data_IF_727465688710
#
_entry.id   IF_727465688710
#
_cell.length_a   1.000
_cell.length_b   1.000
_cell.length_c   1.000
_cell.angle_alpha   90.00
_cell.angle_beta   90.00
_cell.angle_gamma   90.00
#
_symmetry.space_group_name_H-M   'P 1'
#
loop_
_entity.id
_entity.type
_entity.pdbx_description
1 polymer ?
#
# COMPACT_ATOMS: atom_id res chain seq x y z
N UNK A 1 31.63 25.99 9.41
CA UNK A 1 31.05 24.22 9.59
C UNK A 1 30.08 23.81 9.00
N UNK A 2 29.44 24.09 7.98
CA UNK A 2 28.03 23.03 7.66
C UNK A 2 27.62 22.00 7.62
N UNK A 3 27.56 21.29 8.46
CA UNK A 3 26.86 19.44 8.18
C UNK A 3 25.39 19.57 8.39
N UNK A 4 25.09 19.69 7.23
CA UNK A 4 23.78 18.91 7.29
C UNK A 4 22.97 18.79 6.19
N UNK A 5 22.97 17.44 6.02
CA UNK A 5 22.54 16.48 4.95
C UNK A 5 21.67 15.31 5.50
N UNK A 6 20.52 15.31 6.21
CA UNK A 6 19.90 14.17 6.31
C UNK A 6 18.65 14.28 5.69
N UNK A 7 18.91 13.49 4.73
CA UNK A 7 17.46 13.31 3.87
C UNK A 7 17.48 11.73 3.74
N UNK A 8 17.25 10.83 4.41
CA UNK A 8 16.70 9.38 4.83
C UNK A 8 15.23 9.24 4.06
N UNK A 9 14.72 9.73 2.89
CA UNK A 9 14.02 8.88 2.02
C UNK A 9 13.65 7.48 2.45
N UNK A 10 13.28 7.24 3.07
CA UNK A 10 12.89 5.30 2.81
C UNK A 10 11.36 5.40 2.32
N UNK A 11 12.10 4.53 1.24
CA UNK A 11 10.76 4.33 0.42
C UNK A 11 9.65 3.16 1.46
N UNK A 12 8.20 3.40 1.29
CA UNK A 12 7.57 2.32 1.30
C UNK A 12 6.63 1.43 0.55
N UNK A 13 6.47 0.25 0.46
CA UNK A 13 5.40 -0.47 -0.59
C UNK A 13 3.92 -0.19 0.40
N UNK A 14 3.15 0.08 -0.38
CA UNK A 14 1.46 0.28 0.35
C UNK A 14 1.01 -1.25 0.69
N UNK A 15 1.60 -1.95 -0.25
CA UNK A 15 1.60 -3.47 -0.06
C UNK A 15 2.35 -4.23 -0.18
N UNK A 16 3.11 -4.13 1.35
CA UNK A 16 5.00 -4.40 1.30
C UNK A 16 4.59 -5.86 1.22
N UNK A 17 5.27 -6.17 0.19
CA UNK A 17 5.21 -8.03 -0.51
C UNK A 17 6.26 -8.83 0.13
N UNK A 18 6.62 -8.42 1.78
CA UNK A 18 8.15 -8.94 2.33
C UNK A 18 7.46 -10.11 3.38
N UNK A 19 6.66 -10.59 2.99
CA UNK A 19 5.94 -12.31 3.66
C UNK A 19 5.46 -13.18 2.55
N UNK A 20 6.12 -14.06 1.68
CA UNK A 20 6.09 -15.00 0.99
C UNK A 20 4.58 -15.74 1.96
N UNK A 21 4.43 -16.04 3.21
CA UNK A 21 3.87 -16.51 3.99
C UNK A 21 2.86 -16.40 4.25
N UNK A 22 2.54 -14.82 4.05
CA UNK A 22 0.76 -14.17 4.82
C UNK A 22 -0.36 -14.71 4.22
N UNK A 23 -0.13 -15.35 2.92
CA UNK A 23 -1.64 -15.10 2.20
C UNK A 23 -2.49 -14.20 1.94
N UNK A 24 -1.93 -12.61 2.04
CA UNK A 24 -2.49 -11.97 1.24
C UNK A 24 -2.11 -11.45 0.08
N UNK A 25 -0.92 -11.80 -0.31
CA UNK A 25 -0.32 -11.62 -1.53
C UNK A 25 -0.84 -11.80 -2.79
N UNK A 26 -1.09 -12.93 -2.43
CA UNK A 26 -2.14 -13.87 -3.73
C UNK A 26 -3.32 -12.68 -3.87
N UNK A 27 -3.73 -12.61 -2.75
CA UNK A 27 -5.43 -11.88 -3.01
C UNK A 27 -5.29 -10.31 -3.62
N UNK A 28 -4.09 -10.04 -3.66
CA UNK A 28 -3.76 -8.66 -4.01
C UNK A 28 -3.25 -8.77 -5.29
N UNK A 29 -2.70 -9.85 -5.16
CA UNK A 29 -2.61 -10.10 -7.28
C UNK A 29 -3.45 -10.12 -7.92
N UNK A 30 -5.06 -10.87 -7.37
CA UNK A 30 -6.21 -11.32 -7.71
C UNK A 30 -6.66 -9.59 -8.58
N UNK A 31 -6.41 -8.71 -7.30
CA UNK A 31 -7.05 -7.57 -7.66
C UNK A 31 -6.31 -6.47 -8.55
N UNK A 32 -5.21 -6.74 -8.58
CA UNK A 32 -3.87 -6.09 -9.40
C UNK A 32 -4.32 -6.68 -10.95
N UNK A 33 -4.11 -7.86 -11.37
CA UNK A 33 -4.57 -8.39 -12.18
C UNK A 33 -6.17 -8.36 -12.93
N UNK A 34 -6.94 -8.19 -12.48
CA UNK A 34 -8.00 -7.79 -13.10
C UNK A 34 -8.37 -6.49 -13.11
N UNK A 35 -7.33 -5.12 -12.81
CA UNK A 35 -6.90 -4.01 -13.02
C UNK A 35 -6.23 -3.85 -14.39
N UNK A 36 -5.36 -5.35 -14.69
CA UNK A 36 -4.70 -4.94 -15.52
C UNK A 36 -2.72 -3.89 -15.11
N UNK A 37 -2.79 -3.88 -13.74
CA UNK A 37 -1.73 -3.60 -13.24
C UNK A 37 -1.17 -4.70 -12.12
N UNK A 38 0.28 -4.05 -11.62
CA UNK A 38 1.32 -4.83 -11.42
C UNK A 38 1.56 -4.52 -9.60
N UNK A 39 1.75 -5.21 -9.02
CA UNK A 39 2.02 -4.72 -7.44
C UNK A 39 3.62 -3.93 -7.90
N UNK A 40 4.36 -3.85 -8.17
CA UNK A 40 5.37 -2.88 -8.31
C UNK A 40 4.85 -1.48 -9.51
N UNK A 41 3.96 -1.30 -9.31
CA UNK A 41 3.56 -0.22 -10.06
C UNK A 41 3.69 1.20 -9.58
N UNK A 42 4.08 2.17 -9.16
CA UNK A 42 4.43 3.59 -8.94
C UNK A 42 3.77 3.74 -8.28
N UNK A 43 2.51 3.73 -7.97
CA UNK A 43 1.24 3.67 -7.92
C UNK A 43 0.69 3.06 -6.64
N UNK A 44 1.38 1.99 -6.18
CA UNK A 44 1.48 0.97 -4.63
C UNK A 44 2.30 1.33 -4.10
N UNK A 45 3.33 2.83 -4.43
CA UNK A 45 4.69 3.20 -3.20
C UNK A 45 4.15 4.28 -2.89
N UNK A 46 4.63 4.42 -2.06
CA UNK A 46 4.49 6.28 -0.87
C UNK A 46 5.68 6.39 -0.28
N UNK A 47 6.25 6.83 0.11
CA UNK A 47 7.72 7.70 0.07
C UNK A 47 7.48 8.11 1.95
N UNK A 48 7.64 7.54 2.89
CA UNK A 48 7.45 7.90 4.33
C UNK A 48 8.83 7.90 5.01
N UNK A 49 8.77 8.90 5.98
CA UNK A 49 10.03 9.44 7.20
C UNK A 49 9.91 8.67 8.21
N UNK A 50 11.01 7.91 8.39
CA UNK A 50 10.80 6.93 10.19
C UNK A 50 10.17 5.71 9.76
N UNK A 51 10.35 4.52 9.18
CA UNK A 51 8.90 3.75 9.24
C UNK A 51 10.30 2.53 9.26
N UNK A 52 9.40 1.68 10.14
CA UNK A 52 10.85 1.02 10.84
C UNK A 52 9.64 -0.46 11.59
N UNK A 53 8.99 -0.92 11.00
CA UNK A 53 8.59 -2.76 11.39
C UNK A 53 7.87 -3.28 10.47
N UNK A 54 7.70 -4.39 10.68
CA UNK A 54 6.07 -5.27 10.09
C UNK A 54 5.12 -4.81 10.00
N UNK A 55 4.63 -4.98 8.99
CA UNK A 55 3.17 -4.34 8.31
C UNK A 55 2.48 -5.49 9.20
N UNK A 56 1.34 -5.13 10.19
CA UNK A 56 0.67 -6.15 11.07
C UNK A 56 -0.55 -6.76 9.90
N UNK A 57 -0.78 -7.68 10.59
CA UNK A 57 -2.52 -8.45 10.38
C UNK A 57 -3.32 -7.29 9.92
N UNK A 58 -3.86 -6.92 11.02
CA UNK A 58 -5.05 -5.75 10.93
C UNK A 58 -4.50 -4.50 9.53
N UNK A 59 -3.46 -4.43 9.34
CA UNK A 59 -2.96 -3.43 8.49
C UNK A 59 -3.58 -3.89 7.22
N UNK A 60 -2.74 -5.05 6.97
CA UNK A 60 -2.88 -5.76 5.56
C UNK A 60 -4.59 -6.60 5.06
N UNK A 61 -5.58 -6.51 6.30
CA UNK A 61 -6.36 -7.05 6.33
C UNK A 61 -7.14 -5.38 6.18
N UNK A 62 -6.85 -4.35 6.42
CA UNK A 62 -7.96 -3.25 6.12
C UNK A 62 -7.42 -2.79 5.08
N UNK A 63 -6.49 -2.85 4.29
CA UNK A 63 -5.99 -2.80 2.97
C UNK A 63 -6.71 -3.47 1.78
N UNK A 64 -6.24 -4.71 2.00
CA UNK A 64 -7.54 -5.76 1.69
C UNK A 64 -8.91 -5.42 1.07
N UNK A 65 -9.59 -5.30 2.98
CA UNK A 65 -11.00 -4.87 2.30
C UNK A 65 -11.34 -3.67 1.54
N UNK A 66 -10.29 -2.59 1.77
CA UNK A 66 -10.49 -1.08 1.34
C UNK A 66 -10.29 -1.03 -0.46
N UNK A 67 -9.11 -2.20 -0.60
CA UNK A 67 -9.08 -2.65 -2.11
C UNK A 67 -10.22 -3.06 -2.56
N UNK A 68 -10.78 -4.09 -2.33
CA UNK A 68 -11.58 -5.36 -2.15
C UNK A 68 -12.89 -4.36 -2.47
N UNK A 69 -13.82 -3.57 -1.64
CA UNK A 69 -14.95 -3.11 -1.52
C UNK A 69 -14.58 -1.93 -3.05
N UNK A 70 -13.61 -0.85 -3.25
CA UNK A 70 -13.37 -0.47 -3.99
C UNK A 70 -13.37 -1.08 -5.76
N UNK A 71 -13.28 -2.07 -5.97
CA UNK A 71 -13.04 -2.95 -7.40
C UNK A 71 -13.50 -3.98 -7.52
N UNK A 72 -14.76 -4.29 -6.51
CA UNK A 72 -15.60 -5.21 -6.86
C UNK A 72 -16.54 -5.49 -7.97
N UNK A 73 -16.38 -6.34 -8.40
CA UNK A 73 -17.34 -6.89 -10.17
C UNK A 73 -16.42 -5.62 -11.15
N UNK A 74 -15.11 -4.92 -11.05
CA UNK A 74 -14.90 -4.56 -12.12
C UNK A 74 -13.74 -5.02 -12.50
N UNK A 75 -13.38 -4.75 -13.85
CA UNK A 75 -12.32 -5.18 -14.51
C UNK A 75 -11.58 -4.56 -15.94
N UNK A 76 -11.10 -4.80 -15.78
CA UNK A 76 -9.94 -3.68 -16.94
C UNK A 76 -9.74 -2.22 -16.75
N UNK A 77 -10.03 -1.57 -17.73
CA UNK A 77 -10.01 0.20 -17.29
C UNK A 77 -10.81 0.44 -15.93
N UNK A 78 -11.94 -0.07 -16.40
CA UNK A 78 -12.73 0.58 -14.55
C UNK A 78 -12.01 0.13 -13.64
N UNK A 79 -12.04 -1.28 -13.43
CA UNK A 79 -10.92 -1.40 -12.12
C UNK A 79 -9.16 -0.92 -12.21
N UNK A 80 -8.78 -0.44 -13.04
CA UNK A 80 -7.84 0.43 -13.01
C UNK A 80 -7.46 1.69 -12.94
N UNK A 81 -9.13 2.27 -13.12
CA UNK A 81 -9.21 4.02 -12.56
C UNK A 81 -10.10 3.71 -10.66
N UNK A 82 -10.65 2.81 -10.31
CA UNK A 82 -11.01 2.40 -9.33
C UNK A 82 -9.64 2.29 -8.50
N UNK A 83 -8.85 1.29 -8.54
CA UNK A 83 -7.72 1.10 -8.48
C UNK A 83 -6.91 1.89 -7.70
N UNK A 84 -6.42 2.37 -8.90
CA UNK A 84 -5.55 3.75 -8.81
C UNK A 84 -6.26 4.82 -8.47
N UNK A 85 -7.32 5.08 -7.72
CA UNK A 85 -8.00 6.19 -6.80
C UNK A 85 -7.87 5.97 -5.46
N UNK A 86 -8.41 5.13 -4.98
CA UNK A 86 -7.97 3.99 -4.39
C UNK A 86 -6.62 3.54 -3.34
N UNK A 87 -5.74 3.29 -3.67
CA UNK A 87 -4.18 3.55 -3.56
C UNK A 87 -3.84 5.04 -3.13
N UNK A 88 -4.14 5.83 -4.18
CA UNK A 88 -4.02 7.49 -4.03
C UNK A 88 -4.69 7.91 -2.71
N UNK A 89 -5.88 7.16 -2.46
CA UNK A 89 -6.64 7.67 -1.03
C UNK A 89 -5.86 6.90 0.23
N UNK A 90 -5.58 5.84 0.20
CA UNK A 90 -4.38 5.07 1.38
C UNK A 90 -3.19 5.97 1.55
N UNK A 91 -2.62 6.31 -0.16
CA UNK A 91 -1.59 6.98 0.20
C UNK A 91 -1.33 8.22 1.30
N UNK A 92 -3.18 8.80 1.02
CA UNK A 92 -3.13 10.19 1.90
C UNK A 92 -3.36 9.54 3.27
N UNK A 93 -4.12 8.45 3.69
CA UNK A 93 -4.05 8.09 4.81
C UNK A 93 -2.88 7.52 5.73
N UNK A 94 -1.89 7.52 4.91
CA UNK A 94 -0.62 6.86 5.57
C UNK A 94 -0.04 8.36 5.60
N UNK A 95 0.46 9.19 4.37
CA UNK A 95 0.67 10.36 5.22
C UNK A 95 0.21 11.00 6.31
N UNK A 96 -1.63 10.81 6.11
CA UNK A 96 -1.73 11.37 7.70
C UNK A 96 -1.75 10.85 8.59
N UNK A 97 -1.19 9.62 8.52
CA UNK A 97 -0.72 8.59 10.06
C UNK A 97 0.16 7.49 9.58
N UNK A 98 1.67 7.96 9.34
CA UNK A 98 2.62 6.95 9.01
C UNK A 98 2.39 5.74 9.67
N UNK A 99 2.17 5.81 10.97
CA UNK A 99 2.01 4.91 11.67
C UNK A 99 0.70 3.49 11.78
N UNK A 100 0.24 3.84 10.43
CA UNK A 100 -1.34 3.03 10.31
C UNK A 100 -0.72 1.43 9.83
N UNK A 101 0.92 1.32 9.61
CA UNK A 101 1.10 -0.13 9.02
C UNK A 101 1.42 -0.93 10.17
N UNK A 102 1.76 -0.06 11.67
CA UNK A 102 2.41 -0.58 12.31
C UNK A 102 1.43 -0.96 13.76
N UNK A 103 2.29 -1.40 14.74
CA UNK A 103 0.94 -1.85 16.02
C UNK A 103 0.94 -0.60 16.55
N UNK A 104 -0.69 -0.74 17.09
CA UNK A 104 -1.42 -0.06 17.64
C UNK A 104 -1.22 1.47 16.81
N UNK A 105 -1.28 1.16 15.94
CA UNK A 105 -1.54 2.52 14.44
C UNK A 105 -2.99 2.85 14.04
N UNK A 106 -3.49 1.44 13.69
CA UNK A 106 -4.73 1.19 13.50
C UNK A 106 -5.86 0.97 14.99
#
# INVERSE_FOLDING_TARGET
>A
MYLYIIAVEEKIIILHQMSKKSGYTEAYNEIFERAGMSLQDDVNIVYLEKHKGAHTKVYKQYVLDYLTGATEGLTGEEAKTALTRTLNELKNQLLQNPRMPYKGGL
#
